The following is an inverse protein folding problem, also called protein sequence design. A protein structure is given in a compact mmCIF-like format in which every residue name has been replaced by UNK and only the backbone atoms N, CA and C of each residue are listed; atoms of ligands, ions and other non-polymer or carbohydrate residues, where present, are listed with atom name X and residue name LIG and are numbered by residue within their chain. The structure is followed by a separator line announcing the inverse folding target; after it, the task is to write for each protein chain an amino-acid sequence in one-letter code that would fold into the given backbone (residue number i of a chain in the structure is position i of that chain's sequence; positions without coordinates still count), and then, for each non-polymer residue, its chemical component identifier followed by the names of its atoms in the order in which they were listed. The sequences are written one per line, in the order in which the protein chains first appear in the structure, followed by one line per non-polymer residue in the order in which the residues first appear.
data_IF_473281681041
#
_entry.id   IF_473281681041
#
_cell.length_a   1.000
_cell.length_b   1.000
_cell.length_c   1.000
_cell.angle_alpha   90.00
_cell.angle_beta   90.00
_cell.angle_gamma   90.00
#
_symmetry.space_group_name_H-M   'P 1'
#
loop_
_entity.id
_entity.type
_entity.pdbx_description
1 polymer ?
#
# COMPACT_ATOMS: atom_id res chain seq x y z
N UNK A 1 -15.26 -6.25 11.00
CA UNK A 1 -14.93 -5.79 9.66
C UNK A 1 -14.22 -6.21 9.06
N UNK A 2 -14.29 -6.56 7.66
CA UNK A 2 -12.81 -7.16 6.96
C UNK A 2 -13.46 -8.40 6.22
N UNK A 3 -14.29 -8.53 5.78
CA UNK A 3 -15.03 -10.26 5.30
C UNK A 3 -14.69 -10.26 3.75
N UNK A 4 -14.24 -9.67 3.11
CA UNK A 4 -14.11 -9.53 1.61
C UNK A 4 -12.35 -10.08 1.35
N UNK A 5 -11.10 -10.72 1.80
CA UNK A 5 -10.46 -11.13 1.68
C UNK A 5 -9.87 -12.59 1.28
N UNK A 6 -10.80 -13.25 2.58
CA UNK A 6 -10.77 -14.24 2.69
C UNK A 6 -11.02 -15.48 1.59
N UNK A 7 -11.60 -14.99 0.34
CA UNK A 7 -11.78 -15.95 -0.97
C UNK A 7 -11.19 -15.74 -1.51
N UNK A 8 -9.78 -14.84 -2.28
CA UNK A 8 -9.40 -14.50 -3.19
C UNK A 8 -7.72 -15.08 -3.28
N UNK A 9 -7.28 -15.11 -2.14
CA UNK A 9 -5.70 -15.35 -1.57
C UNK A 9 -5.84 -16.62 -1.04
N UNK A 10 -6.47 -17.24 -0.62
CA UNK A 10 -6.51 -18.94 0.12
C UNK A 10 -5.69 -18.57 1.45
N UNK A 11 -6.13 -17.38 2.14
CA UNK A 11 -5.50 -16.86 3.40
C UNK A 11 -6.84 -17.68 4.07
N UNK A 12 -6.14 -18.35 5.23
CA UNK A 12 -7.17 -18.19 6.46
C UNK A 12 -6.84 -17.27 7.72
N UNK A 13 -8.01 -17.24 8.40
CA UNK A 13 -8.72 -16.11 9.29
C UNK A 13 -7.41 -15.83 10.34
N UNK A 14 -6.89 -16.84 10.50
CA UNK A 14 -5.54 -16.96 11.46
C UNK A 14 -4.56 -16.27 11.21
N UNK A 15 -3.76 -16.93 9.63
CA UNK A 15 -2.75 -16.28 8.84
C UNK A 15 -3.34 -14.78 8.63
N UNK A 16 -4.12 -14.15 8.02
CA UNK A 16 -4.72 -12.92 8.23
C UNK A 16 -4.56 -11.62 9.48
N UNK A 17 -4.62 -12.48 10.29
CA UNK A 17 -4.93 -12.01 12.17
C UNK A 17 -3.33 -12.13 12.16
N UNK A 18 -2.71 -13.02 11.83
CA UNK A 18 -1.30 -12.76 12.11
C UNK A 18 -0.68 -12.03 11.48
N UNK A 19 -0.64 -11.75 10.29
CA UNK A 19 -0.46 -10.82 9.48
C UNK A 19 -0.30 -9.42 9.75
N UNK A 20 -1.81 -9.04 10.04
CA UNK A 20 -2.01 -7.62 10.82
C UNK A 20 -1.50 -7.78 12.14
N UNK A 21 -1.48 -8.32 12.89
CA UNK A 21 -0.54 -8.56 14.39
C UNK A 21 0.98 -8.62 14.11
N UNK A 22 1.69 -8.98 12.88
CA UNK A 22 2.95 -9.10 13.13
C UNK A 22 3.54 -7.76 12.47
N UNK A 23 2.25 -6.94 11.79
CA UNK A 23 2.64 -5.82 11.77
C UNK A 23 2.26 -4.54 13.42
N UNK A 24 1.62 -4.97 14.45
CA UNK A 24 1.06 -4.25 15.28
C UNK A 24 -0.33 -3.14 14.84
N UNK A 25 -1.03 -4.38 14.00
CA UNK A 25 -2.49 -3.68 13.62
C UNK A 25 -2.40 -2.64 12.83
N UNK A 26 -1.34 -1.97 12.23
CA UNK A 26 -0.91 -0.87 11.25
C UNK A 26 -0.77 -1.35 9.58
N UNK A 27 -1.43 -0.34 8.86
CA UNK A 27 -0.73 -0.11 7.48
C UNK A 27 1.14 -0.13 7.54
N UNK A 28 1.34 -1.35 6.54
CA UNK A 28 2.55 -1.51 6.39
C UNK A 28 3.58 -0.53 5.86
N UNK A 29 3.00 0.45 5.26
CA UNK A 29 3.06 1.83 4.20
C UNK A 29 3.07 2.90 5.19
N UNK A 30 2.36 3.32 5.61
CA UNK A 30 1.71 4.63 6.65
C UNK A 30 2.25 4.78 8.13
N UNK A 31 1.77 3.41 8.42
CA UNK A 31 1.76 3.00 9.79
C UNK A 31 0.88 3.62 10.81
N UNK A 32 0.02 4.42 9.92
CA UNK A 32 -0.86 5.30 10.90
C UNK A 32 -2.65 4.60 10.70
N UNK A 33 -3.12 4.50 9.47
CA UNK A 33 -4.43 3.55 9.60
C UNK A 33 -4.57 2.48 9.42
N UNK A 34 -5.77 1.38 10.03
CA UNK A 34 -6.36 -0.10 10.18
C UNK A 34 -5.60 -0.14 8.71
N UNK A 35 -5.29 -1.71 8.74
CA UNK A 35 -4.78 -2.13 7.96
C UNK A 35 -5.63 -3.06 7.61
N UNK A 36 -6.84 -3.24 6.40
CA UNK A 36 -7.88 -3.57 5.89
C UNK A 36 -8.00 -3.82 4.51
N UNK A 37 -6.63 -4.09 3.83
CA UNK A 37 -6.33 -4.79 2.35
C UNK A 37 -5.60 -5.44 2.20
N UNK A 38 -5.34 -6.66 1.94
CA UNK A 38 -3.96 -7.11 1.36
C UNK A 38 -3.46 -6.68 0.41
N UNK A 39 -2.46 -6.27 0.10
CA UNK A 39 -1.50 -5.30 -0.91
C UNK A 39 -0.71 -6.95 -1.57
N UNK A 40 -0.89 -7.04 -2.90
CA UNK A 40 -0.09 -8.75 -3.59
C UNK A 40 0.51 -7.91 -4.82
N UNK A 41 1.86 -8.76 -5.22
CA UNK A 41 2.58 -8.66 -6.37
C UNK A 41 1.21 -8.98 -7.39
N UNK A 42 0.90 -8.11 -8.79
CA UNK A 42 0.31 -8.67 -9.49
C UNK A 42 0.61 -9.60 -10.73
N UNK A 43 1.78 -9.68 -10.91
CA UNK A 43 2.66 -10.40 -11.79
C UNK A 43 2.85 -12.13 -10.80
N UNK A 44 3.19 -12.28 -9.68
CA UNK A 44 3.46 -13.94 -8.88
C UNK A 44 2.71 -13.96 -7.99
N UNK A 45 0.97 -12.84 -7.48
CA UNK A 45 0.46 -12.97 -6.72
C UNK A 45 0.92 -13.32 -5.37
N UNK A 46 2.14 -12.84 -4.80
CA UNK A 46 3.15 -12.96 -3.65
C UNK A 46 2.51 -11.83 -2.96
N UNK A 47 2.09 -11.91 -1.54
CA UNK A 47 1.17 -11.33 -0.85
C UNK A 47 2.44 -10.25 -0.05
N UNK A 48 2.41 -9.43 -0.46
CA UNK A 48 3.36 -8.04 0.29
C UNK A 48 3.20 -7.81 1.59
N UNK A 49 1.93 -7.67 2.17
CA UNK A 49 1.31 -7.17 3.03
C UNK A 49 0.12 -6.82 3.36
N UNK A 50 -0.58 -6.19 4.52
CA UNK A 50 -1.70 -5.38 4.52
C UNK A 50 -1.90 -3.85 4.76
N UNK A 51 -2.45 -3.07 4.05
CA UNK A 51 -2.41 -1.93 3.99
C UNK A 51 -3.90 -1.03 4.38
N UNK A 52 -3.79 -0.07 4.48
CA UNK A 52 -5.07 1.04 4.93
C UNK A 52 -5.79 0.74 3.48
N UNK A 53 -6.63 1.27 3.02
CA UNK A 53 -7.59 1.49 2.00
C UNK A 53 -6.67 2.67 1.08
N UNK A 54 -6.39 4.03 2.18
CA UNK A 54 -5.65 4.73 1.26
C UNK A 54 -4.46 4.88 0.71
N UNK A 55 -3.33 4.06 1.63
CA UNK A 55 -1.96 3.50 0.32
C UNK A 55 -2.33 2.75 -0.19
N UNK A 56 -3.41 1.55 -0.10
CA UNK A 56 -3.56 0.43 -1.04
C UNK A 56 -3.95 0.99 -2.50
N UNK A 57 -5.62 2.10 -2.64
CA UNK A 57 -5.72 3.30 -3.48
C UNK A 57 -4.36 4.16 -3.94
N UNK A 58 -3.99 4.42 -3.47
CA UNK A 58 -3.04 5.18 -4.01
C UNK A 58 -1.98 4.62 -4.82
N UNK A 59 -1.10 3.57 -3.94
CA UNK A 59 -0.21 2.82 -4.62
C UNK A 59 -0.90 2.24 -6.37
N UNK A 60 -2.18 1.78 -6.35
CA UNK A 60 -2.72 1.67 -7.63
C UNK A 60 -3.23 2.89 -8.64
N UNK A 61 -3.15 3.88 -8.21
CA UNK A 61 -3.25 4.90 -8.75
C UNK A 61 -2.15 5.31 -9.45
N UNK A 62 -0.82 5.20 -9.11
CA UNK A 62 0.18 5.33 -9.69
C UNK A 62 0.71 3.98 -10.63
N UNK A 63 -0.46 2.90 -10.50
CA UNK A 63 -0.47 1.83 -11.57
C UNK A 63 0.81 0.47 -10.73
N UNK A 64 0.77 0.29 -9.07
CA UNK A 64 1.29 -0.09 -8.62
C UNK A 64 2.97 -0.49 -9.06
N UNK A 65 3.51 0.68 -9.93
CA UNK A 65 4.81 1.01 -10.53
C UNK A 65 5.86 1.89 -9.44
N UNK A 66 6.72 1.13 -8.73
CA UNK A 66 7.55 1.77 -7.70
C UNK A 66 8.34 2.74 -8.30
N UNK A 67 8.38 2.92 -9.40
CA UNK A 67 9.19 4.21 -10.32
C UNK A 67 8.30 5.48 -10.29
N UNK A 68 7.03 5.11 -10.66
CA UNK A 68 5.87 6.28 -10.68
C UNK A 68 5.97 6.74 -9.42
N UNK A 69 5.88 6.09 -7.95
CA UNK A 69 5.84 6.20 -6.38
C UNK A 69 7.18 7.08 -6.07
N UNK A 70 8.14 6.70 -6.46
CA UNK A 70 9.27 7.69 -6.57
C UNK A 70 9.54 8.69 -7.22
N UNK A 71 9.29 8.98 -8.41
CA UNK A 71 8.95 10.38 -8.65
C UNK A 71 8.09 11.04 -8.83
N UNK A 72 6.74 10.99 -7.97
CA UNK A 72 5.74 11.21 -7.16
C UNK A 72 6.44 11.96 -5.62
N UNK A 73 7.28 11.01 -5.54
CA UNK A 73 7.89 11.07 -4.04
C UNK A 73 8.86 12.37 -4.22
N UNK A 74 9.94 12.24 -5.60
CA UNK A 74 10.89 13.53 -5.67
C UNK A 74 9.92 14.81 -6.08
N UNK A 75 8.77 14.94 -6.67
CA UNK A 75 8.15 15.69 -7.28
C UNK A 75 7.78 16.70 -5.71
N UNK A 76 7.44 15.76 -4.45
CA UNK A 76 6.57 16.73 -3.23
C UNK A 76 8.06 17.17 -2.40
N UNK A 77 9.25 16.33 -3.09
CA UNK A 77 10.61 16.83 -2.42
C UNK A 77 11.15 17.95 -3.17
N UNK A 78 10.71 18.49 -4.27
CA UNK A 78 11.03 19.25 -5.05
C UNK A 78 12.32 19.20 -5.97
N UNK A 79 12.65 17.42 -5.73
CA UNK A 79 13.77 17.35 -6.48
C UNK A 79 13.60 16.64 -8.03
N UNK A 80 11.83 17.19 -7.83
CA UNK A 80 11.62 16.56 -9.93
C UNK A 80 11.53 18.36 -10.17
N UNK A 81 11.80 18.99 -11.10
CA UNK A 81 11.45 20.37 -11.68
C UNK A 81 11.25 20.92 -11.01
N UNK A 82 12.17 22.19 -10.79
CA UNK A 82 12.49 23.72 -10.02
C UNK A 82 11.70 24.54 -11.13
N UNK A 83 10.07 24.44 -10.99
CA UNK A 83 9.60 25.44 -11.86
C UNK A 83 9.34 26.63 -11.06
N UNK A 84 10.53 27.57 -11.03
CA UNK A 84 10.42 28.87 -10.71
C UNK A 84 8.92 30.01 -11.06
N UNK A 85 7.97 29.36 -10.97
CA UNK A 85 6.66 30.61 -10.33
C UNK A 85 7.20 31.52 -9.66
N UNK A 86 8.35 32.67 -10.48
CA UNK A 86 8.45 34.20 -10.55
C UNK A 86 6.95 34.72 -10.13
N UNK A 87 6.47 34.52 -8.51
CA UNK A 87 5.40 35.52 -8.76
C UNK A 87 5.78 36.99 -8.02
#
# INVERSE_FOLDING_TARGET
MGVRIRRRFGLTEAQADALVASRGGLCAVCRVGPPEHVDHDHATGRIRGILCFTCNTGMGNFGDDPNRLLLAANYLKGDACRIQLVV
#
